data_IF_343459596504
#
_entry.id   IF_343459596504
#
_cell.length_a   1.000
_cell.length_b   1.000
_cell.length_c   1.000
_cell.angle_alpha   90.00
_cell.angle_beta   90.00
_cell.angle_gamma   90.00
#
_symmetry.space_group_name_H-M   'P 1'
#
loop_
_entity.id
_entity.type
_entity.pdbx_description
1 polymer ?
#
# COMPACT_ATOMS: atom_id res chain seq x y z
N UNK A 1 -1.72 9.27 -2.51
CA UNK A 1 -1.99 8.02 -3.30
C UNK A 1 -0.41 7.65 -2.90
N UNK A 2 0.12 6.59 -2.53
CA UNK A 2 1.19 5.85 -1.98
C UNK A 2 1.96 4.51 -2.51
N UNK A 3 2.77 4.52 -3.16
CA UNK A 3 3.39 3.25 -3.55
C UNK A 3 3.44 2.42 -2.50
N UNK A 4 3.01 1.08 -2.59
CA UNK A 4 3.67 0.33 -1.11
C UNK A 4 3.98 -1.57 -2.06
N UNK A 5 4.31 -2.09 -1.21
CA UNK A 5 4.76 -3.70 -1.41
C UNK A 5 4.53 -4.04 -0.15
N UNK A 6 3.57 -5.31 -0.48
CA UNK A 6 3.06 -6.35 0.57
C UNK A 6 3.74 -7.00 0.26
N UNK A 7 4.21 -8.24 1.70
CA UNK A 7 4.78 -8.93 1.69
C UNK A 7 3.44 -9.94 1.91
N UNK A 8 3.67 -11.13 1.35
CA UNK A 8 2.68 -12.28 1.27
C UNK A 8 1.87 -12.40 2.14
N UNK A 9 2.22 -12.73 3.49
CA UNK A 9 1.46 -12.93 4.90
C UNK A 9 0.47 -11.45 5.17
N UNK A 10 1.40 -10.67 5.20
CA UNK A 10 0.76 -8.83 4.86
C UNK A 10 -0.22 -8.77 4.21
N UNK A 11 -0.13 -9.28 2.85
CA UNK A 11 -1.32 -9.27 2.04
C UNK A 11 -3.03 -10.20 2.62
N UNK A 12 -2.15 -11.50 2.58
CA UNK A 12 -3.35 -12.63 3.24
C UNK A 12 -3.98 -12.06 4.35
N UNK A 13 -3.41 -11.42 5.08
CA UNK A 13 -4.25 -11.30 6.68
C UNK A 13 -5.05 -10.08 6.42
N UNK A 14 -4.99 -9.22 5.27
CA UNK A 14 -5.61 -8.19 4.64
C UNK A 14 -6.65 -8.11 3.82
N UNK A 15 -6.95 -9.33 3.15
CA UNK A 15 -8.00 -9.74 2.31
C UNK A 15 -9.48 -10.29 3.11
N UNK A 16 -9.70 -11.02 4.19
CA UNK A 16 -10.76 -11.28 5.18
C UNK A 16 -11.65 -10.12 5.20
N UNK A 17 -13.03 -10.57 4.66
CA UNK A 17 -13.42 -9.31 5.33
C UNK A 17 -13.57 -8.80 7.08
N UNK A 18 -13.23 -9.57 7.46
CA UNK A 18 -13.31 -9.81 9.11
C UNK A 18 -12.31 -9.42 9.94
N UNK A 19 -10.86 -9.21 9.07
CA UNK A 19 -9.53 -8.95 9.35
C UNK A 19 -9.49 -7.60 9.85
N UNK A 20 -8.71 -7.53 11.32
CA UNK A 20 -8.74 -6.30 11.40
C UNK A 20 -7.81 -4.86 10.49
N UNK A 21 -7.21 -5.72 9.68
CA UNK A 21 -6.37 -5.15 8.61
C UNK A 21 -7.16 -5.08 7.54
N UNK A 22 -8.23 -5.65 7.26
CA UNK A 22 -9.48 -5.62 6.20
C UNK A 22 -9.35 -3.73 4.97
N UNK A 23 -8.99 -2.98 5.93
CA UNK A 23 -9.01 -1.60 5.26
C UNK A 23 -7.86 -1.22 4.91
N UNK A 24 -6.64 -1.86 4.79
CA UNK A 24 -5.43 -2.18 4.11
C UNK A 24 -5.37 -2.21 2.61
N UNK A 25 -6.73 -3.56 2.43
CA UNK A 25 -6.75 -4.26 1.52
C UNK A 25 -7.77 -3.27 0.68
N UNK A 26 -8.76 -2.78 1.25
CA UNK A 26 -10.14 -1.71 0.41
C UNK A 26 -9.00 -0.27 -0.13
N UNK A 27 -7.95 0.53 0.94
CA UNK A 27 -7.09 1.43 0.47
C UNK A 27 -6.36 1.26 -0.75
N UNK A 28 -6.15 0.04 -1.02
CA UNK A 28 -5.87 -0.47 -2.25
C UNK A 28 -6.66 -1.11 -3.48
N UNK A 29 -7.94 -1.39 -2.93
CA UNK A 29 -9.17 -1.26 -4.05
C UNK A 29 -9.63 0.17 -4.81
N UNK A 30 -9.96 1.02 -3.41
CA UNK A 30 -10.02 2.72 -3.66
C UNK A 30 -9.29 3.23 -4.27
N UNK A 31 -8.30 2.92 -4.33
CA UNK A 31 -7.20 3.30 -4.98
C UNK A 31 -6.60 4.56 -4.16
N UNK A 32 -6.45 4.37 -2.63
CA UNK A 32 -5.73 5.28 -1.68
C UNK A 32 -3.86 4.95 -1.61
N UNK A 33 -4.29 3.63 -1.71
CA UNK A 33 -3.08 3.20 -2.11
C UNK A 33 -2.77 2.41 -3.20
N UNK A 34 -1.22 2.18 -3.92
CA UNK A 34 -1.22 1.62 -4.91
C UNK A 34 -0.20 0.37 -4.90
N UNK A 35 -0.45 -0.64 -5.21
CA UNK A 35 0.18 -1.70 -5.06
C UNK A 35 0.98 -2.41 -6.10
N UNK A 36 2.33 -2.04 -5.72
CA UNK A 36 3.21 -2.42 -6.47
C UNK A 36 3.74 -3.78 -6.60
N UNK A 37 3.86 -4.41 -7.64
CA UNK A 37 4.04 -6.29 -7.78
C UNK A 37 5.14 -6.66 -8.70
N UNK A 38 5.84 -7.61 -8.92
CA UNK A 38 6.34 -8.21 -10.05
C UNK A 38 5.49 -9.55 -10.37
N UNK A 39 6.09 -10.22 -11.30
CA UNK A 39 5.73 -11.42 -11.63
C UNK A 39 6.26 -12.51 -10.68
N UNK A 40 7.42 -12.47 -10.25
CA UNK A 40 7.87 -13.12 -9.24
C UNK A 40 6.81 -13.39 -7.32
N UNK A 41 6.54 -12.11 -7.42
CA UNK A 41 5.31 -11.97 -6.46
C UNK A 41 4.16 -12.35 -6.15
N UNK A 42 3.99 -12.04 -7.94
CA UNK A 42 2.12 -12.53 -7.74
C UNK A 42 2.48 -14.10 -7.93
N UNK A 43 3.59 -14.57 -8.28
CA UNK A 43 3.62 -16.27 -8.23
C UNK A 43 3.31 -16.63 -6.90
N UNK A 44 4.27 -15.85 -5.86
CA UNK A 44 4.13 -16.51 -4.23
C UNK A 44 2.71 -16.31 -3.95
N UNK A 45 2.09 -14.46 -4.39
CA UNK A 45 0.57 -14.92 -3.45
C UNK A 45 0.11 -15.94 -4.26
N UNK A 46 -0.41 -16.55 -5.18
CA UNK A 46 -0.92 -17.25 -5.90
C UNK A 46 -0.80 -18.68 -5.15
N UNK A 47 0.59 -19.58 -5.23
CA UNK A 47 0.68 -20.44 -4.27
C UNK A 47 0.39 -20.24 -3.11
N UNK A 48 0.63 -19.62 -2.02
CA UNK A 48 0.38 -19.13 -0.61
C UNK A 48 -1.27 -19.07 -0.79
N UNK A 49 -1.84 -18.51 -1.70
CA UNK A 49 -3.24 -18.66 -1.76
C UNK A 49 -4.29 -20.01 -1.98
N UNK A 50 -3.17 -20.75 -2.83
CA UNK A 50 -3.76 -21.80 -2.82
C UNK A 50 -3.96 -22.67 -2.08
N UNK A 51 -2.60 -22.84 -1.33
CA UNK A 51 -2.81 -23.56 -0.02
C UNK A 51 -3.44 -23.50 1.29
N UNK A 52 -3.80 -22.04 1.39
CA UNK A 52 -4.31 -21.29 2.15
C UNK A 52 -6.46 -22.00 2.19
N UNK A 53 -6.97 -21.72 0.45
CA UNK A 53 -7.87 -21.60 -0.15
C UNK A 53 -7.86 -22.57 -0.87
N UNK A 54 -8.77 -22.37 -2.12
CA UNK A 54 -8.49 -22.97 -2.89
C UNK A 54 -8.47 -22.67 -4.54
N UNK A 55 -7.93 -23.26 -5.54
CA UNK A 55 -7.65 -22.51 -6.95
C UNK A 55 -8.42 -21.74 -7.24
N UNK A 56 -9.51 -21.78 -7.31
CA UNK A 56 -10.38 -20.79 -7.84
C UNK A 56 -10.54 -19.69 -7.47
N UNK A 57 -10.07 -19.45 -5.90
CA UNK A 57 -10.62 -18.01 -4.67
C UNK A 57 -8.71 -17.80 -5.00
N UNK A 58 -7.83 -18.60 -5.41
CA UNK A 58 -6.56 -17.94 -5.30
C UNK A 58 -6.13 -17.19 -6.66
N UNK A 59 -6.78 -18.20 -7.90
CA UNK A 59 -6.94 -17.10 -9.29
C UNK A 59 -7.76 -15.61 -9.48
N UNK A 60 -8.80 -15.58 -8.09
CA UNK A 60 -10.18 -14.57 -8.64
C UNK A 60 -9.33 -13.50 -7.34
N UNK A 61 -8.58 -13.58 -6.18
CA UNK A 61 -7.17 -12.79 -6.01
C UNK A 61 -6.55 -11.83 -6.76
N UNK A 62 -5.76 -13.23 -7.11
CA UNK A 62 -4.74 -13.00 -8.39
C UNK A 62 -5.28 -11.89 -9.68
N UNK A 63 -6.53 -12.19 -10.01
CA UNK A 63 -6.80 -11.49 -11.63
C UNK A 63 -7.88 -10.04 -10.88
N UNK A 64 -8.01 -10.42 -9.50
CA UNK A 64 -8.61 -8.99 -9.21
C UNK A 64 -7.01 -7.82 -9.00
N UNK A 65 -6.25 -7.87 -8.49
CA UNK A 65 -5.00 -7.53 -8.08
C UNK A 65 -4.17 -7.39 -9.84
N UNK A 66 -4.61 -7.93 -10.92
CA UNK A 66 -3.70 -7.82 -12.13
C UNK A 66 -4.52 -6.51 -13.01
N UNK A 67 -5.98 -7.20 -12.80
CA UNK A 67 -7.08 -5.99 -13.68
C UNK A 67 -7.23 -4.69 -12.46
N UNK A 68 -6.76 -4.33 -11.48
CA UNK A 68 -6.51 -2.86 -10.29
C UNK A 68 -6.19 -1.94 -10.95
N UNK A 69 -6.89 -0.65 -11.67
CA UNK A 69 -6.07 0.11 -11.92
C UNK A 69 -5.09 0.50 -11.06
N UNK A 70 -5.36 0.02 -9.87
CA UNK A 70 -4.48 0.58 -8.85
C UNK A 70 -2.95 -0.31 -8.73
N UNK A 71 -2.85 -1.25 -9.62
CA UNK A 71 -1.73 -1.90 -9.30
C UNK A 71 -0.92 -1.66 -10.51
N UNK A 72 0.23 -1.32 -10.08
CA UNK A 72 1.76 -1.11 -10.87
C UNK A 72 2.72 -2.55 -10.71
N UNK A 73 2.53 -2.91 -12.10
CA UNK A 73 4.10 -4.14 -12.85
C UNK A 73 5.19 -3.38 -12.87
N UNK A 74 6.42 -4.52 -12.05
CA UNK A 74 7.36 -3.86 -12.42
C UNK A 74 8.46 -5.28 -12.53
N UNK A 75 9.30 -4.78 -13.12
CA UNK A 75 10.25 -5.92 -13.79
C UNK A 75 11.56 -5.66 -13.10
N UNK A 76 11.96 -6.07 -11.90
CA UNK A 76 13.71 -6.09 -11.47
C UNK A 76 14.65 -6.53 -12.24
N UNK A 77 15.25 -5.77 -13.04
CA UNK A 77 16.62 -6.18 -13.34
C UNK A 77 17.73 -6.59 -12.89
N UNK A 78 18.02 -5.46 -11.67
CA UNK A 78 19.03 -5.69 -10.65
C UNK A 78 18.39 -6.17 -9.71
N UNK A 79 19.12 -7.36 -9.05
CA UNK A 79 18.87 -8.26 -7.48
C UNK A 79 20.04 -7.48 -7.02
N UNK A 80 19.36 -6.94 -5.68
CA UNK A 80 20.16 -6.16 -4.59
C UNK A 80 20.58 -6.96 -3.38
N UNK A 81 20.14 -7.87 -3.29
CA UNK A 81 20.36 -8.89 -1.78
C UNK A 81 20.58 -8.50 -0.56
N UNK A 82 19.32 -7.48 -0.40
CA UNK A 82 19.79 -7.20 0.80
C UNK A 82 19.55 -7.79 2.56
N UNK A 83 18.43 -8.84 1.77
CA UNK A 83 18.19 -9.85 2.83
C UNK A 83 18.81 -10.81 2.59
N UNK A 84 19.88 -11.23 3.45
CA UNK A 84 20.60 -12.51 3.44
C UNK A 84 20.05 -13.39 4.17
N UNK A 85 18.99 -12.99 5.32
CA UNK A 85 18.57 -14.20 6.17
C UNK A 85 17.30 -14.75 5.42
N UNK A 86 16.65 -14.08 4.86
CA UNK A 86 16.08 -15.19 3.94
C UNK A 86 15.91 -14.77 2.48
N UNK A 87 16.62 -15.32 1.44
CA UNK A 87 16.62 -14.66 -0.05
C UNK A 87 15.32 -14.57 -0.75
N UNK A 88 14.43 -15.49 -0.34
CA UNK A 88 13.02 -14.96 -0.61
C UNK A 88 12.70 -13.86 -1.13
N UNK A 89 12.88 -13.57 0.46
CA UNK A 89 12.52 -11.80 1.03
C UNK A 89 12.68 -10.91 -0.06
N UNK A 90 14.13 -10.89 -1.01
CA UNK A 90 14.51 -10.13 -1.63
C UNK A 90 13.60 -9.74 -3.21
N UNK A 91 12.94 -10.76 -2.90
CA UNK A 91 11.83 -10.23 -4.51
C UNK A 91 10.73 -8.59 -4.11
N UNK A 92 10.66 -8.80 -2.85
CA UNK A 92 9.74 -7.78 -1.97
C UNK A 92 10.27 -6.18 -2.39
N UNK A 93 11.94 -6.71 -2.09
CA UNK A 93 12.77 -5.65 -1.61
C UNK A 93 13.23 -4.82 -3.19
N UNK A 94 13.71 -5.85 -3.79
CA UNK A 94 14.06 -5.38 -5.46
C UNK A 94 12.73 -4.64 -6.26
N UNK A 95 11.76 -5.38 -5.87
CA UNK A 95 10.15 -4.32 -6.29
C UNK A 95 10.06 -3.29 -5.48
N UNK A 96 10.32 -2.73 -4.22
CA UNK A 96 10.19 -1.45 -4.01
C UNK A 96 10.82 -1.25 -3.96
N UNK A 97 12.23 -1.23 -4.65
CA UNK A 97 13.26 -0.26 -4.80
C UNK A 97 12.75 0.36 -6.23
N UNK A 98 12.76 -0.86 -7.21
CA UNK A 98 12.38 -0.52 -8.74
C UNK A 98 11.18 0.54 -8.50
N UNK A 99 10.35 -0.14 -7.68
CA UNK A 99 8.76 1.01 -7.43
C UNK A 99 8.91 2.22 -6.90
N UNK A 100 10.20 2.81 -6.52
CA UNK A 100 10.27 3.85 -5.45
C UNK A 100 8.96 3.62 -4.55
N UNK A 101 9.09 2.67 -3.87
CA UNK A 101 7.81 2.42 -2.86
C UNK A 101 8.09 2.98 -1.54
N UNK A 102 6.77 3.79 -1.00
CA UNK A 102 7.00 4.39 0.03
C UNK A 102 7.40 3.38 1.60
N UNK A 103 6.49 2.19 0.88
CA UNK A 103 6.71 1.06 2.55
C UNK A 103 6.74 -0.52 1.88
N UNK A 104 7.60 -1.20 2.23
CA UNK A 104 7.32 -2.57 2.68
C UNK A 104 6.64 -2.57 3.14
N UNK A 105 5.10 -3.42 3.87
CA UNK A 105 4.14 -3.92 4.56
C UNK A 105 4.46 -5.12 5.09
N UNK A 106 5.11 -5.54 5.99
CA UNK A 106 5.47 -6.43 6.57
C UNK A 106 5.19 -7.20 8.28
N UNK A 107 5.05 -8.31 8.25
CA UNK A 107 5.64 -8.62 10.08
C UNK A 107 7.19 -9.22 10.36
N UNK A 108 7.73 -9.65 9.42
CA UNK A 108 9.06 -10.45 9.34
C UNK A 108 9.79 -9.57 9.51
N UNK A 109 10.87 -9.76 10.56
CA UNK A 109 12.13 -9.22 11.25
C UNK A 109 13.26 -9.43 9.96
N UNK A 110 13.11 -10.17 9.27
CA UNK A 110 14.59 -10.39 8.23
C UNK A 110 14.42 -9.30 7.87
N UNK A 111 13.47 -8.08 7.46
CA UNK A 111 13.57 -7.03 6.63
C UNK A 111 13.99 -6.04 7.79
N UNK A 112 14.62 -6.18 8.43
CA UNK A 112 15.06 -4.73 9.98
C UNK A 112 16.25 -4.56 9.79
N UNK A 113 17.10 -5.21 8.62
CA UNK A 113 18.24 -5.10 7.68
C UNK A 113 18.24 -4.03 7.52
N UNK A 114 17.32 -3.64 6.45
CA UNK A 114 16.95 -2.37 5.79
C UNK A 114 16.64 -1.00 6.47
N UNK A 115 16.81 -1.07 8.12
CA UNK A 115 16.67 0.27 8.38
C UNK A 115 18.01 0.93 8.67
N UNK A 116 19.14 -0.25 8.95
CA UNK A 116 20.65 -0.11 8.75
C UNK A 116 21.15 0.55 7.00
N UNK A 117 20.48 0.35 6.42
CA UNK A 117 20.64 1.01 4.90
C UNK A 117 20.01 1.86 4.48
N UNK A 118 21.16 2.97 4.41
CA UNK A 118 21.18 4.47 3.39
C UNK A 118 20.79 4.76 2.08
N UNK A 119 21.23 3.46 1.69
CA UNK A 119 21.02 3.23 -0.06
C UNK A 119 21.41 1.84 -0.93
N UNK A 120 20.24 1.24 -1.12
CA UNK A 120 19.21 2.32 -1.53
C UNK A 120 18.17 2.45 -0.22
N UNK A 121 16.90 3.68 -0.16
CA UNK A 121 16.45 3.39 1.30
C UNK A 121 14.99 2.77 1.00
N UNK A 122 14.48 1.76 1.28
CA UNK A 122 13.27 1.19 1.54
C UNK A 122 12.92 1.64 2.95
N UNK A 123 11.69 2.13 3.80
CA UNK A 123 11.34 2.11 4.77
C UNK A 123 10.40 0.82 4.82
N UNK A 124 10.27 -0.13 6.40
CA UNK A 124 9.94 -1.43 6.45
C UNK A 124 8.20 -0.50 7.74
N UNK A 125 7.95 -1.08 7.32
CA UNK A 125 6.70 -0.68 8.79
C UNK A 125 5.62 -2.57 8.56
N UNK A 126 5.13 -1.87 9.91
CA UNK A 126 4.28 -3.42 10.24
C UNK A 126 2.88 -2.67 9.91
N UNK A 127 1.98 -4.11 10.19
CA UNK A 127 0.79 -3.92 9.31
C UNK A 127 -0.58 -3.17 10.46
N UNK A 128 -0.04 -2.91 11.92
CA UNK A 128 -0.72 -1.96 12.66
C UNK A 128 -0.05 -0.48 12.60
N UNK A 129 1.09 -0.06 12.09
CA UNK A 129 1.64 1.06 11.65
C UNK A 129 0.87 1.44 10.44
N UNK A 130 1.04 0.75 9.51
CA UNK A 130 0.70 0.77 7.83
C UNK A 130 -1.14 1.39 8.56
N UNK A 131 -1.58 0.35 9.21
CA UNK A 131 -3.22 0.41 9.31
C UNK A 131 -3.49 1.54 9.84
N UNK A 132 -2.31 2.40 10.86
CA UNK A 132 -3.01 3.65 11.25
C UNK A 132 -2.91 4.98 10.32
N UNK A 133 -2.20 4.91 9.36
CA UNK A 133 -1.38 5.58 8.75
C UNK A 133 -3.11 5.57 7.79
N UNK A 134 -3.22 4.08 7.26
CA UNK A 134 -4.84 4.10 6.38
C UNK A 134 -5.67 5.00 6.56
N UNK A 135 -5.97 4.32 8.06
CA UNK A 135 -7.24 5.47 8.80
C UNK A 135 -7.24 6.99 9.35
N UNK A 136 -5.74 7.58 9.20
CA UNK A 136 -5.70 8.42 9.21
C UNK A 136 -6.12 9.13 7.73
N UNK A 137 -5.74 8.82 6.60
CA UNK A 137 -6.29 9.14 5.61
C UNK A 137 -7.34 9.51 5.25
N UNK A 138 -8.20 8.16 5.78
CA UNK A 138 -9.61 8.02 5.08
C UNK A 138 -10.28 8.85 6.00
N UNK A 139 -10.30 9.59 7.31
CA UNK A 139 -10.92 10.84 7.84
C UNK A 139 -10.58 12.26 7.29
N UNK A 140 -9.26 12.07 6.56
CA UNK A 140 -9.38 13.46 6.13
C UNK A 140 -9.66 13.95 4.87
N UNK A 141 -10.69 12.23 4.21
CA UNK A 141 -11.05 12.80 2.63
C UNK A 141 -12.38 12.76 3.17
N UNK A 142 -12.76 12.49 4.69
CA UNK A 142 -14.23 12.98 4.75
C UNK A 142 -14.50 14.33 5.25
N UNK A 143 -13.53 15.36 5.20
CA UNK A 143 -13.68 17.03 5.93
C UNK A 143 -14.34 17.21 4.49
N UNK A 144 -15.96 17.82 4.41
CA UNK A 144 -16.25 18.37 3.76
C UNK A 144 -15.08 19.87 3.75
N UNK A 145 -14.79 20.41 2.94
CA UNK A 145 -13.96 21.40 2.74
C UNK A 145 -15.04 22.31 2.88
N UNK A 146 -15.12 23.14 4.24
CA UNK A 146 -15.77 24.29 4.63
C UNK A 146 -15.02 25.67 4.34
N UNK A 147 -14.62 25.97 2.86
CA UNK A 147 -14.24 26.96 2.63
C UNK A 147 -15.52 27.58 2.61
N UNK A 148 -16.01 28.10 3.74
CA UNK A 148 -16.78 30.07 3.73
C UNK A 148 -15.90 30.75 3.21
N UNK A 149 -16.06 31.22 1.71
CA UNK A 149 -16.24 32.62 0.81
C UNK A 149 -17.54 33.60 2.21
N UNK A 150 -16.61 34.10 3.26
CA UNK A 150 -17.54 35.57 3.68
C UNK A 150 -17.15 36.70 2.28
N UNK A 151 -17.98 36.82 1.82
CA UNK A 151 -17.93 38.04 0.77
C UNK A 151 -17.88 39.25 2.01
N UNK A 152 -17.21 40.15 2.37
CA UNK A 152 -17.51 41.25 2.83
C UNK A 152 -18.47 42.37 2.48
N UNK A 153 -19.82 42.33 2.39
CA UNK A 153 -20.71 43.30 2.93
C UNK A 153 -20.10 44.64 2.51
N UNK A 154 -20.68 45.06 1.13
CA UNK A 154 -20.49 46.48 0.81
C UNK A 154 -21.54 47.05 1.32
N UNK A 155 -21.43 47.87 2.34
CA UNK A 155 -22.43 49.10 2.58
C UNK A 155 -22.18 50.02 2.26
N UNK A 156 -23.42 50.51 1.33
CA UNK A 156 -23.82 51.47 0.53
C UNK A 156 -24.38 52.47 1.96
N UNK A 157 -23.81 53.82 2.08
CA UNK A 157 -23.70 54.88 2.79
C UNK A 157 -24.87 55.53 1.49
N UNK A 158 -25.72 55.93 2.46
CA UNK A 158 -26.81 56.92 2.15
C UNK A 158 -26.54 58.13 2.34
N UNK A 159 -26.46 59.11 1.54
CA UNK A 159 -25.91 60.66 2.30
C UNK A 159 -27.09 61.11 2.36
N UNK A 160 -28.01 61.76 3.09
CA UNK A 160 -29.41 62.47 3.49
C UNK A 160 -28.47 63.98 3.34
N UNK A 161 -28.97 64.64 2.41
CA UNK A 161 -29.27 66.61 2.61
C UNK A 161 -30.44 66.86 3.69
#
# INVERSE_FOLDING_TARGET
MSRIVLDTNSLIQSIPPKSIYHAIWQSFLDGTNTLCVSTEILAEYEEILQRLTDIDTAQLVIELIVNNPHTLMFSPYYKFNLVAADPDDNKFVDCAIVATAKYIVTEDHHYDVLKGCSFPKVDVVDLDTFLCEVQHLSKHSNEPSSSLLSEPAVVYGQECD
#
